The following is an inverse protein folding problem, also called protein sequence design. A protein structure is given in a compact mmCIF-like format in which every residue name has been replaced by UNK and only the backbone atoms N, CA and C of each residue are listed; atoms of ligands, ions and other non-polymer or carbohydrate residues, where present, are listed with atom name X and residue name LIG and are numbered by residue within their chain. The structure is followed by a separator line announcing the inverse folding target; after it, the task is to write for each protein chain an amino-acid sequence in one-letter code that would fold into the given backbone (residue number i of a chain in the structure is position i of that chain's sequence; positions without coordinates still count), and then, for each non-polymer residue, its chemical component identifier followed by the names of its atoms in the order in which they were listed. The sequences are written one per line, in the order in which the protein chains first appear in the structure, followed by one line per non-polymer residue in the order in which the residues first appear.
data_IF_458992971106
#
_entry.id   IF_458992971106
#
_cell.length_a   1.000
_cell.length_b   1.000
_cell.length_c   1.000
_cell.angle_alpha   90.00
_cell.angle_beta   90.00
_cell.angle_gamma   90.00
#
_symmetry.space_group_name_H-M   'P 1'
#
loop_
_entity.id
_entity.type
_entity.pdbx_description
1 polymer ?
#
# COMPACT_ATOMS: atom_id res chain seq x y z
N UNK A 1 -15.51 -9.23 7.66
CA UNK A 1 -15.35 -9.16 6.66
C UNK A 1 -15.40 -7.97 6.32
N UNK A 2 -14.24 -7.14 5.42
CA UNK A 2 -13.78 -5.90 5.36
C UNK A 2 -15.15 -5.25 3.88
N UNK A 3 -15.44 -4.15 4.33
CA UNK A 3 -15.95 -3.57 3.00
C UNK A 3 -15.08 -2.40 2.87
N UNK A 4 -15.12 -2.12 1.55
CA UNK A 4 -14.25 -0.77 0.86
C UNK A 4 -15.58 0.44 0.28
N UNK A 5 -14.89 1.59 0.66
CA UNK A 5 -16.11 2.52 0.63
C UNK A 5 -15.47 4.23 0.62
N UNK A 6 -16.18 4.63 -0.11
CA UNK A 6 -15.32 6.35 0.06
C UNK A 6 -16.07 6.99 1.13
N UNK A 7 -17.34 7.00 1.88
CA UNK A 7 -17.88 7.49 2.64
C UNK A 7 -17.08 8.17 3.65
N UNK A 8 -16.18 6.86 4.01
CA UNK A 8 -15.44 7.05 5.41
C UNK A 8 -14.15 7.41 5.16
N UNK A 9 -13.82 8.08 3.76
CA UNK A 9 -12.47 8.62 3.44
C UNK A 9 -12.73 9.78 3.74
N UNK A 10 -13.75 10.73 3.43
CA UNK A 10 -13.96 12.30 3.32
C UNK A 10 -12.96 12.44 4.53
N UNK A 11 -13.55 12.38 5.73
CA UNK A 11 -12.57 12.61 6.92
C UNK A 11 -11.49 12.64 6.59
N UNK A 12 -11.17 11.64 6.58
CA UNK A 12 -9.63 10.92 6.63
C UNK A 12 -9.25 11.88 5.53
N UNK A 13 -9.17 12.12 4.08
CA UNK A 13 -8.89 12.93 3.71
C UNK A 13 -8.31 14.56 4.12
N UNK A 14 -9.62 15.36 4.95
CA UNK A 14 -9.31 16.46 5.56
C UNK A 14 -8.31 16.60 6.44
N UNK A 15 -8.70 15.01 7.17
CA UNK A 15 -6.99 15.23 8.22
C UNK A 15 -5.79 15.06 7.31
N UNK A 16 -5.57 14.13 6.63
CA UNK A 16 -3.95 13.76 6.41
C UNK A 16 -3.85 14.31 4.42
N UNK A 17 -4.57 14.40 3.99
CA UNK A 17 -4.07 15.14 2.29
C UNK A 17 -4.73 16.32 1.99
N UNK A 18 -5.76 16.71 2.73
CA UNK A 18 -6.33 17.85 2.23
C UNK A 18 -6.60 17.97 0.86
N UNK A 19 -6.65 17.26 -0.16
CA UNK A 19 -7.14 17.32 -1.54
C UNK A 19 -8.43 16.58 -1.76
N UNK A 20 -9.20 16.95 -2.50
CA UNK A 20 -10.11 16.24 -3.06
C UNK A 20 -10.13 14.96 -4.15
N UNK A 21 -8.84 15.35 -4.67
CA UNK A 21 -8.35 14.54 -6.47
C UNK A 21 -8.02 13.16 -5.36
N UNK A 22 -7.67 13.39 -4.40
CA UNK A 22 -6.72 11.89 -3.75
C UNK A 22 -8.02 10.52 -3.31
N UNK A 23 -9.28 10.99 -3.59
CA UNK A 23 -10.66 10.40 -3.08
C UNK A 23 -11.25 9.33 -4.19
N UNK A 24 -10.80 9.96 -5.44
CA UNK A 24 -10.91 9.00 -6.56
C UNK A 24 -10.30 7.61 -6.45
N UNK A 25 -9.20 7.51 -5.87
CA UNK A 25 -8.10 6.83 -5.57
C UNK A 25 -7.94 6.29 -4.10
N UNK A 26 -8.50 6.43 -3.45
CA UNK A 26 -8.49 5.77 -2.08
C UNK A 26 -9.32 4.62 -1.73
N UNK A 27 -9.02 3.76 -0.87
CA UNK A 27 -9.77 2.96 -0.73
C UNK A 27 -9.46 2.19 0.93
N UNK A 28 -10.45 1.88 1.42
CA UNK A 28 -10.34 1.93 3.23
C UNK A 28 -11.12 0.61 3.52
N UNK A 29 -10.59 -0.11 4.69
CA UNK A 29 -10.72 -0.91 5.15
C UNK A 29 -11.28 -0.74 6.31
N UNK A 30 -12.96 -0.83 6.06
CA UNK A 30 -13.85 -0.40 7.01
C UNK A 30 -14.16 -1.24 7.72
N UNK A 31 -14.72 -1.83 8.79
CA UNK A 31 -15.31 -3.09 9.68
C UNK A 31 -15.84 -2.66 10.95
N UNK A 32 -17.27 -2.29 10.75
CA UNK A 32 -18.52 -1.80 11.57
C UNK A 32 -18.19 -0.67 11.90
N UNK A 33 -18.09 0.08 10.95
CA UNK A 33 -17.70 1.69 10.74
C UNK A 33 -16.71 2.15 11.24
N UNK A 34 -15.47 0.97 11.51
CA UNK A 34 -13.92 1.99 11.89
C UNK A 34 -13.26 1.76 10.43
N UNK A 35 -12.95 2.48 10.68
CA UNK A 35 -11.59 2.75 9.59
C UNK A 35 -10.37 2.01 9.77
N UNK A 36 -9.62 0.94 9.56
CA UNK A 36 -8.67 0.70 10.14
C UNK A 36 -7.57 0.37 9.20
N UNK A 37 -7.69 0.78 8.16
CA UNK A 37 -6.65 1.12 7.39
C UNK A 37 -6.90 1.88 5.75
N UNK A 38 -6.26 2.19 5.03
CA UNK A 38 -6.45 2.28 3.81
C UNK A 38 -5.33 2.46 2.56
N UNK A 39 -5.78 2.80 1.23
CA UNK A 39 -4.45 2.76 0.87
C UNK A 39 -5.01 3.60 -0.98
N UNK A 40 -3.98 3.81 -1.43
CA UNK A 40 -4.26 4.93 -2.76
C UNK A 40 -3.38 3.92 -3.84
N UNK A 41 -4.41 4.16 -5.01
CA UNK A 41 -3.92 2.96 -5.89
C UNK A 41 -3.97 4.30 -7.34
N UNK A 42 -2.57 4.22 -7.97
CA UNK A 42 -2.73 4.81 -9.50
C UNK A 42 -2.58 3.96 -10.38
N UNK A 43 -3.60 3.56 -11.35
CA UNK A 43 -2.89 2.60 -12.02
C UNK A 43 -2.90 1.07 -11.47
N UNK A 44 -1.41 0.63 -12.05
CA UNK A 44 -1.16 -0.73 -10.96
C UNK A 44 0.41 -0.32 -10.02
N UNK A 45 0.43 1.37 -9.58
CA UNK A 45 0.90 1.96 -8.52
C UNK A 45 0.38 1.97 -6.96
N UNK A 46 0.62 0.98 -5.85
CA UNK A 46 0.32 1.44 -4.92
C UNK A 46 1.56 2.67 -4.48
N UNK A 47 0.30 3.85 -4.22
CA UNK A 47 1.37 5.25 -3.57
C UNK A 47 1.08 5.61 -2.19
N UNK A 48 0.35 4.51 -1.75
CA UNK A 48 0.20 4.74 -0.18
C UNK A 48 -0.59 3.07 0.74
N UNK A 49 -0.11 2.79 1.79
CA UNK A 49 -0.94 1.82 2.37
C UNK A 49 -0.75 2.11 3.80
N UNK A 50 -1.42 2.22 4.42
CA UNK A 50 -1.55 2.93 5.60
C UNK A 50 -3.00 1.51 7.03
N UNK A 51 -2.03 0.97 7.59
CA UNK A 51 -2.75 0.60 8.67
C UNK A 51 -2.52 1.13 9.79
N UNK A 52 -4.05 1.62 10.94
CA UNK A 52 -3.84 2.13 11.95
C UNK A 52 -2.97 1.30 13.20
N UNK A 53 -2.07 2.02 13.13
CA UNK A 53 -0.88 0.98 14.81
C UNK A 53 -1.74 0.40 15.49
N UNK A 54 -3.57 0.29 16.01
CA UNK A 54 -3.98 -0.41 16.92
C UNK A 54 -4.55 -1.43 16.26
N UNK A 55 -4.40 -1.91 14.71
CA UNK A 55 -4.92 -3.02 13.97
C UNK A 55 -3.58 -3.65 13.15
N UNK A 56 -2.65 -2.98 13.35
CA UNK A 56 -1.65 -3.43 12.86
C UNK A 56 -1.30 -4.92 12.71
N UNK A 57 -1.89 -5.81 14.30
CA UNK A 57 -1.34 -7.27 14.13
C UNK A 57 -2.52 -7.98 13.40
N UNK A 58 -3.90 -7.15 13.16
CA UNK A 58 -4.89 -8.05 12.82
C UNK A 58 -5.36 -8.47 11.18
N UNK A 59 -4.17 -8.36 10.28
CA UNK A 59 -4.52 -8.63 9.09
C UNK A 59 -5.09 -7.78 7.80
N UNK A 60 -5.01 -6.59 8.36
CA UNK A 60 -5.81 -5.40 7.89
C UNK A 60 -4.74 -5.23 6.60
N UNK A 61 -3.64 -5.08 6.51
CA UNK A 61 -2.41 -4.99 5.48
C UNK A 61 -2.49 -5.93 4.70
N UNK A 62 -2.61 -7.18 5.68
CA UNK A 62 -3.23 -8.48 4.12
C UNK A 62 -4.00 -8.87 3.02
N UNK A 63 -5.41 -8.17 4.08
CA UNK A 63 -6.28 -7.50 2.87
C UNK A 63 -6.36 -6.16 2.37
N UNK A 64 -5.81 -5.62 2.12
CA UNK A 64 -5.43 -4.38 1.76
C UNK A 64 -4.75 -4.88 0.09
N UNK A 65 -3.45 -5.74 0.41
CA UNK A 65 -2.49 -5.74 -0.36
C UNK A 65 -3.27 -6.98 -1.50
N UNK A 66 -3.81 -7.90 -0.60
CA UNK A 66 -4.94 -8.71 -1.32
C UNK A 66 -5.93 -8.15 -2.65
N UNK A 67 -6.48 -7.25 -2.03
CA UNK A 67 -7.53 -6.28 -2.87
C UNK A 67 -6.58 -5.88 -3.64
N UNK A 68 -5.57 -4.71 -3.70
CA UNK A 68 -4.61 -4.30 -4.53
C UNK A 68 -4.48 -5.12 -6.16
N UNK A 69 -3.83 -6.02 -5.52
CA UNK A 69 -3.44 -6.96 -6.12
C UNK A 69 -4.42 -7.71 -7.28
N UNK A 70 -5.74 -8.17 -6.51
CA UNK A 70 -6.79 -9.06 -7.14
C UNK A 70 -7.46 -8.33 -8.06
N UNK A 71 -7.81 -6.81 -7.96
CA UNK A 71 -8.44 -5.88 -8.51
C UNK A 71 -8.11 -4.96 -9.60
N UNK A 72 -6.58 -4.57 -8.95
CA UNK A 72 -5.78 -3.50 -9.51
C UNK A 72 -4.62 -3.97 -10.21
N UNK A 73 -4.05 -5.21 -10.12
CA UNK A 73 -3.17 -6.11 -10.67
C UNK A 73 -1.68 -5.21 -10.28
N UNK A 74 -1.61 -5.06 -9.01
CA UNK A 74 -1.09 -4.05 -8.38
C UNK A 74 0.96 -4.67 -8.70
N UNK A 75 1.11 -3.48 -9.30
CA UNK A 75 2.87 -4.51 -9.62
C UNK A 75 4.02 -3.88 -9.48
N UNK A 76 3.66 -2.48 -8.89
CA UNK A 76 5.01 -1.82 -8.36
C UNK A 76 4.57 -0.68 -7.21
N UNK A 77 5.64 -0.15 -6.30
CA UNK A 77 5.44 0.66 -5.59
C UNK A 77 7.13 0.49 -5.04
N UNK A 78 6.71 2.65 -4.15
CA UNK A 78 7.94 2.83 -3.23
C UNK A 78 7.80 2.40 -2.26
N UNK A 79 8.45 2.61 -1.36
CA UNK A 79 8.91 2.55 0.22
C UNK A 79 9.98 2.96 0.57
N UNK A 80 10.01 3.59 1.84
CA UNK A 80 10.90 4.16 3.04
C UNK A 80 12.28 3.26 2.79
N UNK A 81 13.21 3.55 2.05
CA UNK A 81 15.15 2.59 2.25
C UNK A 81 14.63 2.49 4.18
N UNK A 82 14.31 3.11 4.90
CA UNK A 82 14.53 3.05 6.61
C UNK A 82 13.51 2.21 7.07
N UNK A 83 11.98 2.28 6.44
CA UNK A 83 11.24 1.29 6.79
C UNK A 83 11.12 0.02 6.49
N UNK A 84 12.02 -0.71 7.54
CA UNK A 84 12.54 -1.89 7.04
C UNK A 84 11.19 -2.75 7.65
N UNK A 85 10.24 -2.57 8.37
CA UNK A 85 9.03 -3.46 8.97
C UNK A 85 8.49 -3.47 7.55
N UNK A 86 7.39 -1.97 7.02
CA UNK A 86 6.99 -2.53 5.71
C UNK A 86 7.91 -3.01 4.51
N UNK A 87 9.21 -3.07 4.32
CA UNK A 87 9.88 -3.70 3.17
C UNK A 87 9.43 -5.48 3.56
N UNK A 88 10.03 -5.39 4.80
CA UNK A 88 9.58 -7.21 5.15
C UNK A 88 8.25 -7.41 4.37
N UNK A 89 7.20 -6.83 4.81
CA UNK A 89 5.71 -6.94 4.32
C UNK A 89 5.30 -6.50 3.09
N UNK A 90 6.33 -6.37 2.15
CA UNK A 90 5.88 -5.73 0.83
C UNK A 90 7.29 -7.31 0.59
N UNK A 91 8.07 -7.64 1.24
CA UNK A 91 8.57 -9.02 0.45
C UNK A 91 7.64 -10.48 0.62
N UNK A 92 7.04 -10.34 1.59
CA UNK A 92 6.27 -11.14 1.80
C UNK A 92 4.66 -11.65 0.78
N UNK A 93 4.36 -10.33 0.06
CA UNK A 93 3.78 -10.18 -0.77
C UNK A 93 4.07 -10.43 -2.21
N UNK A 94 5.65 -10.44 -2.10
CA UNK A 94 5.87 -11.05 -3.60
C UNK A 94 6.96 -9.63 -3.90
N UNK A 95 7.00 -8.71 -3.52
CA UNK A 95 7.54 -7.08 -3.91
C UNK A 95 8.97 -7.53 -3.70
N UNK A 96 9.91 -7.03 -4.26
CA UNK A 96 11.51 -7.23 -4.57
C UNK A 96 11.89 -6.02 -5.23
N UNK A 97 13.12 -5.35 -4.68
CA UNK A 97 13.43 -4.20 -4.62
C UNK A 97 13.89 -4.45 -6.12
N UNK A 98 14.05 -3.55 -7.22
CA UNK A 98 14.62 -3.49 -8.23
C UNK A 98 16.09 -2.90 -8.81
N UNK A 99 16.35 -1.77 -7.82
CA UNK A 99 17.53 -1.30 -7.82
C UNK A 99 17.39 0.17 -7.64
N UNK A 100 16.43 0.60 -8.41
CA UNK A 100 16.13 2.03 -8.62
C UNK A 100 15.44 2.60 -7.28
N UNK A 101 16.42 3.91 -6.74
CA UNK A 101 16.62 4.87 -5.36
C UNK A 101 16.37 6.37 -6.20
N UNK A 102 15.56 6.87 -5.47
CA UNK A 102 15.12 8.22 -5.31
C UNK A 102 15.37 8.91 -4.08
N UNK A 103 15.65 10.32 -3.77
CA UNK A 103 15.23 11.07 -2.69
C UNK A 103 14.10 11.28 -2.81
N UNK A 104 13.27 11.60 -1.63
CA UNK A 104 11.79 11.55 -1.63
C UNK A 104 11.86 13.50 -1.21
N UNK A 105 11.10 13.80 -2.50
CA UNK A 105 10.71 15.26 -2.11
C UNK A 105 10.74 16.11 -1.21
N UNK A 106 11.03 16.64 -0.77
CA UNK A 106 11.24 17.75 0.05
C UNK A 106 11.84 17.11 1.38
N UNK A 107 12.52 16.34 1.37
CA UNK A 107 13.37 15.29 2.16
C UNK A 107 14.75 14.79 2.00
N UNK A 108 15.43 14.36 2.94
CA UNK A 108 16.50 13.86 3.06
C UNK A 108 16.44 12.33 2.76
N UNK A 109 15.38 11.80 2.57
CA UNK A 109 15.20 10.36 2.79
C UNK A 109 15.20 9.74 1.48
N UNK A 110 15.53 8.57 1.13
CA UNK A 110 15.54 7.64 0.40
C UNK A 110 14.27 6.57 0.17
N UNK A 111 13.69 6.60 -1.06
CA UNK A 111 12.73 5.46 -1.76
C UNK A 111 13.49 4.89 -2.26
N UNK A 112 12.89 3.19 -2.07
CA UNK A 112 13.10 1.91 -3.33
C UNK A 112 11.86 1.86 -3.82
N UNK A 113 12.23 1.31 -5.22
CA UNK A 113 11.17 0.89 -6.09
C UNK A 113 10.85 -0.43 -5.61
N UNK A 114 9.99 -1.26 -5.68
CA UNK A 114 9.49 -2.32 -5.56
C UNK A 114 8.65 -3.00 -6.17
N UNK A 115 9.26 -4.61 -7.42
CA UNK A 115 8.42 -4.47 -8.43
C UNK A 115 7.62 -6.06 -7.33
N UNK A 116 6.55 -6.62 -8.15
CA UNK A 116 5.70 -7.57 -7.86
C UNK A 116 6.58 -8.43 -8.50
N UNK A 117 6.68 -9.84 -8.48
CA UNK A 117 7.78 -10.84 -9.09
C UNK A 117 6.52 -12.02 -9.62
N UNK A 118 6.55 -12.48 -10.75
CA UNK A 118 5.70 -13.45 -11.22
C UNK A 118 5.80 -14.44 -10.83
N UNK A 119 4.81 -15.56 -10.10
CA UNK A 119 4.88 -16.83 -9.95
C UNK A 119 6.14 -17.81 -10.52
N UNK A 120 6.03 -17.48 -12.07
CA UNK A 120 6.77 -18.30 -12.77
C UNK A 120 8.29 -18.19 -12.46
N UNK A 121 8.79 -16.79 -11.91
CA UNK A 121 10.01 -16.60 -11.63
C UNK A 121 10.61 -18.03 -10.60
N UNK A 122 10.13 -18.20 -9.50
CA UNK A 122 10.16 -19.54 -8.55
C UNK A 122 10.19 -20.97 -9.12
N UNK A 123 9.82 -20.84 -10.49
CA UNK A 123 10.22 -22.48 -11.33
C UNK A 123 11.69 -22.09 -11.81
N UNK A 124 12.22 -20.95 -11.89
CA UNK A 124 13.42 -20.91 -12.27
C UNK A 124 14.90 -21.16 -11.28
N UNK A 125 14.25 -21.01 -9.84
CA UNK A 125 14.99 -20.89 -8.13
C UNK A 125 15.35 -22.54 -8.18
N UNK A 126 14.56 -23.17 -8.61
CA UNK A 126 14.84 -24.81 -7.91
C UNK A 126 15.98 -25.25 -7.91
#
# INVERSE_FOLDING_TARGET
EYSFGELQVVSMIDHYFGKVEVLENLYVADECGIVKGFMEIHGTEIRKLYVDPCFQSGGIGKKLMEHAISTFDADHLWALEKNTRAIAFYHRHGFMENGEKELEEGTTEYIIKMIRVEDFEWQYCI
#
